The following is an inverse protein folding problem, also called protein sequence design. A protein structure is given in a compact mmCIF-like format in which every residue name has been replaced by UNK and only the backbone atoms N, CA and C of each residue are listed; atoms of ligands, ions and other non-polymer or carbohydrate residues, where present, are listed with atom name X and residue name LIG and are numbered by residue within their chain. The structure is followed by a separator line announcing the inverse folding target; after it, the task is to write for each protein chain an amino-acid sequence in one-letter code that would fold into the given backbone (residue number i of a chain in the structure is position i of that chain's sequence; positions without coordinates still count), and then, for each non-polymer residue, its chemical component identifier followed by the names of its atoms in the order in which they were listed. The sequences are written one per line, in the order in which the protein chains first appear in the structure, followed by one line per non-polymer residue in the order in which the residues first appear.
data_IF_887644592117
#
_entry.id   IF_887644592117
#
_cell.length_a   1.000
_cell.length_b   1.000
_cell.length_c   1.000
_cell.angle_alpha   90.00
_cell.angle_beta   90.00
_cell.angle_gamma   90.00
#
_symmetry.space_group_name_H-M   'P 1'
#
loop_
_entity.id
_entity.type
_entity.pdbx_description
1 polymer ?
#
# COMPACT_ATOMS: atom_id res chain seq x y z
N UNK A 1 -13.88 -41.75 15.58
CA UNK A 1 -14.97 -40.90 15.71
C UNK A 1 -14.25 -39.80 16.70
N UNK A 2 -13.48 -38.57 15.86
CA UNK A 2 -13.04 -37.55 16.64
C UNK A 2 -13.56 -37.18 17.74
N UNK A 3 -13.18 -37.03 19.12
CA UNK A 3 -13.60 -35.95 20.10
C UNK A 3 -14.13 -34.92 19.86
N UNK A 4 -15.40 -34.62 20.55
CA UNK A 4 -15.53 -33.13 20.77
C UNK A 4 -14.95 -32.20 21.07
N UNK A 5 -14.78 -30.94 21.02
CA UNK A 5 -13.80 -30.06 21.35
C UNK A 5 -14.35 -29.83 22.82
N UNK A 6 -13.10 -29.60 23.72
CA UNK A 6 -13.62 -29.45 25.63
C UNK A 6 -14.44 -27.94 25.28
N UNK A 7 -15.41 -28.35 25.86
CA UNK A 7 -16.19 -26.87 26.46
C UNK A 7 -15.46 -25.98 26.76
N UNK A 8 -15.91 -24.44 26.82
CA UNK A 8 -14.87 -23.13 26.94
C UNK A 8 -15.26 -23.40 29.01
N UNK A 9 -14.36 -22.99 29.55
CA UNK A 9 -13.96 -23.06 30.81
C UNK A 9 -15.02 -22.07 31.44
N UNK A 10 -16.14 -22.56 32.19
CA UNK A 10 -16.99 -21.40 32.98
C UNK A 10 -16.24 -20.62 33.98
N UNK A 11 -16.91 -19.09 33.65
CA UNK A 11 -15.73 -17.81 34.08
C UNK A 11 -16.12 -18.10 35.57
N UNK A 12 -14.42 -18.04 36.56
CA UNK A 12 -15.00 -18.11 37.15
C UNK A 12 -15.10 -17.41 38.42
N UNK A 13 -15.14 -16.01 37.65
CA UNK A 13 -15.93 -14.58 38.82
C UNK A 13 -16.96 -14.12 38.27
N UNK A 14 -17.81 -13.43 39.01
CA UNK A 14 -18.73 -12.44 38.47
C UNK A 14 -18.54 -10.88 37.59
N UNK A 15 -17.39 -11.08 37.89
CA UNK A 15 -16.61 -9.80 37.00
C UNK A 15 -16.33 -10.62 35.78
N UNK A 16 -15.85 -11.96 35.51
CA UNK A 16 -15.53 -12.29 33.88
C UNK A 16 -17.03 -12.67 33.39
N UNK A 17 -17.67 -13.09 34.23
CA UNK A 17 -19.04 -13.18 33.68
C UNK A 17 -20.10 -11.72 32.87
N UNK A 18 -19.82 -10.68 33.38
CA UNK A 18 -19.79 -9.27 33.22
C UNK A 18 -19.46 -8.97 32.07
N UNK A 19 -18.16 -9.22 31.98
CA UNK A 19 -17.05 -8.72 30.67
C UNK A 19 -17.36 -9.71 29.69
N UNK A 20 -17.82 -10.84 29.72
CA UNK A 20 -18.18 -11.36 28.60
C UNK A 20 -19.59 -10.93 27.68
N UNK A 21 -20.84 -10.44 28.92
CA UNK A 21 -21.54 -10.33 28.42
C UNK A 21 -21.91 -9.09 27.52
N UNK A 22 -20.38 -7.64 28.35
CA UNK A 22 -20.36 -6.60 27.52
C UNK A 22 -19.84 -7.17 26.50
N UNK A 23 -18.76 -8.01 26.00
CA UNK A 23 -18.06 -8.45 25.09
C UNK A 23 -19.32 -8.68 23.26
N UNK A 24 -20.17 -9.67 24.00
CA UNK A 24 -21.15 -10.45 23.42
C UNK A 24 -22.06 -9.13 23.02
N UNK A 25 -22.20 -8.57 23.47
CA UNK A 25 -23.07 -7.31 23.32
C UNK A 25 -22.75 -6.51 21.76
N UNK A 26 -21.04 -5.74 22.50
CA UNK A 26 -20.23 -5.13 21.32
C UNK A 26 -20.01 -5.93 20.02
N UNK A 27 -19.90 -7.12 19.80
CA UNK A 27 -20.25 -8.41 19.41
C UNK A 27 -20.87 -8.33 17.81
N UNK A 28 -22.09 -8.36 18.92
CA UNK A 28 -23.41 -8.65 18.43
C UNK A 28 -23.51 -7.62 17.14
N UNK A 29 -23.75 -6.12 18.72
CA UNK A 29 -23.90 -5.11 17.66
C UNK A 29 -22.91 -4.64 16.06
N UNK A 30 -21.64 -4.86 16.53
CA UNK A 30 -20.68 -4.32 15.40
C UNK A 30 -20.61 -5.21 14.53
N UNK A 31 -21.14 -6.60 14.49
CA UNK A 31 -21.53 -7.62 13.16
C UNK A 31 -22.96 -7.36 12.46
N UNK A 32 -23.87 -6.82 13.15
CA UNK A 32 -25.28 -6.16 12.71
C UNK A 32 -25.11 -5.27 11.80
N UNK A 33 -24.74 -4.50 12.96
CA UNK A 33 -24.16 -2.88 11.99
C UNK A 33 -23.93 -3.45 10.61
N UNK A 34 -22.20 -3.71 10.27
CA UNK A 34 -21.61 -4.50 10.06
C UNK A 34 -22.64 -5.12 8.50
N UNK A 35 -23.29 -5.75 9.21
CA UNK A 35 -24.23 -6.14 8.14
C UNK A 35 -25.30 -5.51 6.97
N UNK A 36 -25.83 -4.80 7.78
CA UNK A 36 -27.05 -3.27 7.35
C UNK A 36 -26.12 -2.57 6.59
N UNK A 37 -24.91 -2.23 6.79
CA UNK A 37 -24.12 -1.33 6.16
C UNK A 37 -23.59 -1.76 4.47
N UNK A 38 -22.93 -3.10 4.94
CA UNK A 38 -21.80 -3.55 3.83
C UNK A 38 -22.44 -5.07 2.81
N UNK A 39 -23.57 -5.19 3.63
CA UNK A 39 -23.50 -6.94 3.44
C UNK A 39 -23.46 -8.13 4.28
N UNK A 40 -23.81 -8.87 3.44
CA UNK A 40 -23.32 -10.68 4.40
C UNK A 40 -21.72 -11.00 4.12
N UNK A 41 -21.21 -10.54 3.51
CA UNK A 41 -19.91 -10.61 3.15
C UNK A 41 -18.59 -10.40 4.23
N UNK A 42 -18.10 -11.42 4.96
CA UNK A 42 -16.70 -10.69 5.31
C UNK A 42 -16.41 -9.61 5.48
N UNK A 43 -15.97 -8.97 6.06
CA UNK A 43 -14.81 -7.71 5.97
C UNK A 43 -13.33 -8.74 5.59
N UNK A 44 -12.16 -8.08 4.86
CA UNK A 44 -11.33 -8.37 4.09
C UNK A 44 -10.14 -8.25 4.98
N UNK A 45 -9.93 -7.66 6.11
CA UNK A 45 -9.28 -7.91 6.74
C UNK A 45 -9.59 -8.71 8.05
N UNK A 46 -8.51 -9.87 8.39
CA UNK A 46 -8.86 -10.53 9.19
C UNK A 46 -9.06 -10.07 10.70
N UNK A 47 -8.60 -9.03 11.04
CA UNK A 47 -8.60 -8.66 12.35
C UNK A 47 -9.04 -7.25 12.08
N UNK A 48 -9.74 -6.58 12.95
CA UNK A 48 -10.72 -5.45 13.07
C UNK A 48 -10.00 -4.43 14.40
N UNK A 49 -9.30 -3.20 14.09
CA UNK A 49 -9.24 -2.34 15.60
C UNK A 49 -10.27 -1.36 15.65
N UNK A 50 -11.26 -1.14 16.05
CA UNK A 50 -11.91 -0.35 16.44
C UNK A 50 -11.56 0.21 17.98
N UNK A 51 -11.23 1.39 17.76
CA UNK A 51 -11.00 2.82 18.98
C UNK A 51 -12.61 3.13 19.73
N UNK A 52 -13.44 2.83 20.86
CA UNK A 52 -14.38 2.86 21.51
C UNK A 52 -14.37 4.34 22.42
N UNK A 53 -14.77 5.08 22.24
CA UNK A 53 -14.50 6.74 23.35
C UNK A 53 -15.67 6.59 23.95
N UNK A 54 -15.92 6.90 25.70
CA UNK A 54 -17.04 6.99 26.12
C UNK A 54 -16.47 8.07 27.23
N UNK A 55 -17.34 8.49 28.33
CA UNK A 55 -17.20 8.89 29.35
C UNK A 55 -18.21 8.33 30.56
N UNK A 56 -17.15 8.38 31.74
CA UNK A 56 -17.94 7.66 33.10
C UNK A 56 -18.67 8.31 33.53
N UNK A 57 -19.71 8.21 34.19
CA UNK A 57 -20.22 9.84 35.40
C UNK A 57 -20.44 9.12 36.42
N UNK A 58 -19.11 8.85 37.69
CA UNK A 58 -19.50 8.12 39.10
C UNK A 58 -20.51 8.72 39.80
N UNK A 59 -20.42 10.03 39.99
CA UNK A 59 -21.91 10.61 40.41
C UNK A 59 -23.23 10.01 39.82
N UNK A 60 -23.55 9.54 38.70
CA UNK A 60 -24.66 9.53 38.23
C UNK A 60 -24.78 8.20 38.26
N UNK A 61 -24.64 7.33 38.58
CA UNK A 61 -24.56 5.73 39.09
C UNK A 61 -24.02 5.39 38.40
N UNK A 62 -22.58 5.81 37.92
CA UNK A 62 -21.70 5.23 36.97
C UNK A 62 -22.41 4.92 35.18
N UNK A 63 -23.40 6.27 34.81
CA UNK A 63 -23.74 6.23 33.42
C UNK A 63 -22.29 6.61 33.23
N UNK A 64 -22.95 6.01 31.29
CA UNK A 64 -21.79 5.65 30.41
C UNK A 64 -22.33 6.63 29.32
N UNK A 65 -22.16 7.10 28.68
CA UNK A 65 -22.24 8.40 27.79
C UNK A 65 -20.91 8.23 26.72
N UNK A 66 -21.34 8.27 25.21
CA UNK A 66 -20.64 7.80 23.83
C UNK A 66 -20.53 9.51 23.52
N UNK A 67 -19.32 9.62 23.04
CA UNK A 67 -19.03 11.31 22.51
C UNK A 67 -18.27 11.01 21.77
N UNK A 68 -18.36 10.51 20.32
CA UNK A 68 -19.71 10.80 19.30
C UNK A 68 -20.49 9.90 19.61
N UNK A 69 -21.30 9.73 19.53
CA UNK A 69 -22.59 8.08 19.41
C UNK A 69 -21.86 6.99 19.38
N UNK A 70 -22.31 5.98 19.87
CA UNK A 70 -21.37 4.95 19.47
C UNK A 70 -21.57 4.19 17.58
N UNK A 71 -22.73 4.52 17.50
CA UNK A 71 -23.07 4.24 16.14
C UNK A 71 -21.90 5.38 15.36
N UNK A 72 -22.02 6.49 15.31
CA UNK A 72 -21.23 7.26 14.34
C UNK A 72 -19.59 6.97 14.40
N UNK A 73 -19.42 6.42 16.05
CA UNK A 73 -17.80 5.77 16.03
C UNK A 73 -17.46 4.87 15.29
N UNK A 74 -18.77 3.60 15.25
CA UNK A 74 -18.54 2.09 14.63
C UNK A 74 -18.46 2.43 13.11
N UNK A 75 -19.36 3.96 12.35
CA UNK A 75 -19.50 4.36 11.34
C UNK A 75 -18.11 4.10 10.54
N UNK A 76 -17.29 5.24 11.47
CA UNK A 76 -15.99 6.38 11.28
C UNK A 76 -15.43 4.64 11.45
N UNK A 77 -14.89 4.18 11.87
CA UNK A 77 -14.35 3.27 12.67
C UNK A 77 -14.14 2.25 11.42
N UNK A 78 -15.16 1.61 10.87
CA UNK A 78 -15.63 0.49 10.08
C UNK A 78 -15.72 0.74 8.71
N UNK A 79 -15.74 2.05 8.22
CA UNK A 79 -15.35 2.71 6.75
C UNK A 79 -14.30 2.90 7.01
N UNK A 80 -13.50 3.07 8.04
CA UNK A 80 -11.78 3.54 7.69
C UNK A 80 -11.19 2.00 7.51
N UNK A 81 -11.61 0.76 8.23
CA UNK A 81 -10.99 0.02 8.35
C UNK A 81 -11.53 -1.06 6.76
N UNK A 82 -12.51 -0.67 5.92
CA UNK A 82 -12.88 -1.21 4.87
C UNK A 82 -12.12 -0.15 4.13
N UNK A 83 -12.10 1.00 3.95
CA UNK A 83 -11.20 1.61 2.84
C UNK A 83 -9.69 1.60 3.28
N UNK A 84 -9.00 0.71 4.27
CA UNK A 84 -7.98 0.26 4.04
C UNK A 84 -7.64 -0.96 3.23
N UNK A 85 -9.11 -1.68 3.47
CA UNK A 85 -8.89 -3.13 2.62
C UNK A 85 -8.88 -3.11 0.48
N UNK A 86 -7.97 -2.72 0.04
CA UNK A 86 -7.99 -3.34 -1.43
C UNK A 86 -7.24 -1.84 -2.13
N UNK A 87 -6.79 -0.56 -1.34
CA UNK A 87 -6.35 0.51 -1.04
C UNK A 87 -4.98 0.07 -1.71
N UNK A 88 -4.36 -0.51 -1.02
CA UNK A 88 -2.51 -0.95 -0.76
C UNK A 88 -2.74 -2.58 -1.18
N UNK A 89 -2.55 -2.82 -2.49
CA UNK A 89 -1.78 -4.35 -2.92
C UNK A 89 -1.32 -4.38 -3.82
N UNK A 90 0.54 -5.10 -2.66
CA UNK A 90 1.44 -5.20 -3.62
C UNK A 90 1.44 -5.76 -5.51
N UNK A 91 2.12 -4.97 -6.37
CA UNK A 91 2.85 -5.44 -7.66
C UNK A 91 1.88 -4.46 -8.32
N UNK A 92 0.55 -3.45 -7.42
CA UNK A 92 -0.63 -3.08 -8.18
C UNK A 92 -0.73 -1.36 -7.62
N UNK A 93 -1.18 -0.60 -8.90
CA UNK A 93 -1.39 0.43 -8.30
C UNK A 93 -2.84 0.92 -8.11
N UNK A 94 -3.06 1.72 -6.90
CA UNK A 94 -4.77 2.56 -6.35
C UNK A 94 -4.67 2.85 -8.20
N UNK A 95 -6.39 2.43 -8.52
CA UNK A 95 -6.87 3.31 -9.41
C UNK A 95 -8.25 4.21 -8.65
N UNK A 96 -7.80 5.61 -8.87
CA UNK A 96 -8.67 6.29 -8.27
C UNK A 96 -10.37 6.61 -8.76
N UNK A 97 -10.33 6.11 -10.02
CA UNK A 97 -11.40 5.97 -10.70
C UNK A 97 -12.25 4.72 -10.61
N UNK A 98 -11.73 4.02 -10.40
CA UNK A 98 -12.04 2.67 -9.79
C UNK A 98 -12.78 2.39 -8.49
N UNK A 99 -11.83 3.48 -7.56
CA UNK A 99 -11.67 3.20 -6.06
C UNK A 99 -11.04 1.81 -5.95
N UNK A 100 -10.23 1.04 -6.22
CA UNK A 100 -9.54 -0.49 -6.10
C UNK A 100 -7.98 -0.36 -6.91
N UNK A 101 -7.41 -1.12 -6.42
CA UNK A 101 -6.02 -1.66 -6.39
C UNK A 101 -6.34 -3.22 -7.14
N UNK A 102 -7.53 -3.46 -7.16
CA UNK A 102 -8.02 -4.72 -8.51
C UNK A 102 -8.88 -4.61 -9.16
N UNK A 103 -8.57 -3.86 -9.70
CA UNK A 103 -8.94 -3.81 -11.03
C UNK A 103 -8.36 -3.94 -12.54
N UNK A 104 -8.62 -4.36 -13.29
CA UNK A 104 -7.47 -4.43 -14.74
C UNK A 104 -6.63 -3.03 -14.92
N UNK A 105 -7.15 -2.28 -14.64
CA UNK A 105 -6.49 -0.69 -14.69
C UNK A 105 -5.17 -0.64 -13.66
N UNK A 106 -5.29 -1.20 -12.69
CA UNK A 106 -4.14 -0.99 -11.22
C UNK A 106 -2.97 -1.91 -11.42
N UNK A 107 -2.76 -2.67 -13.05
CA UNK A 107 -1.80 -3.68 -13.12
C UNK A 107 -1.27 -2.77 -14.80
N UNK A 108 0.21 -2.89 -15.39
CA UNK A 108 0.66 -2.89 -16.22
C UNK A 108 -0.05 -3.63 -17.39
N UNK A 109 -0.06 -3.09 -18.59
CA UNK A 109 -1.05 -3.92 -19.77
C UNK A 109 0.07 -5.03 -20.30
N UNK A 110 1.34 -4.67 -20.30
CA UNK A 110 2.29 -5.59 -21.03
C UNK A 110 4.00 -5.13 -20.14
N UNK A 111 4.49 -5.99 -20.92
CA UNK A 111 5.83 -6.26 -19.93
C UNK A 111 6.48 -5.46 -20.28
N UNK A 112 6.83 -4.55 -21.05
CA UNK A 112 7.50 -3.11 -21.48
C UNK A 112 6.81 -2.20 -20.35
N UNK A 113 5.70 -1.75 -20.07
CA UNK A 113 4.99 -0.61 -19.34
C UNK A 113 5.30 -0.89 -18.13
N UNK A 114 5.34 0.81 -17.49
CA UNK A 114 5.38 0.99 -16.67
C UNK A 114 4.58 2.17 -16.17
N UNK A 115 4.68 2.39 -15.42
CA UNK A 115 3.13 3.70 -14.65
C UNK A 115 3.70 4.83 -14.95
N UNK A 116 2.89 5.59 -15.85
CA UNK A 116 2.88 7.00 -16.16
C UNK A 116 2.59 8.06 -14.98
N UNK A 117 1.55 7.79 -14.58
CA UNK A 117 0.72 8.73 -13.67
C UNK A 117 -0.27 8.57 -14.14
N UNK A 118 -1.28 9.40 -13.49
CA UNK A 118 -2.58 9.41 -13.21
C UNK A 118 -3.43 10.58 -14.56
N UNK A 119 -4.17 9.96 -14.84
CA UNK A 119 -5.40 10.84 -15.86
C UNK A 119 -6.08 11.80 -15.28
N UNK A 120 -6.49 12.84 -15.98
CA UNK A 120 -7.57 13.70 -15.08
C UNK A 120 -8.90 13.26 -14.42
N UNK A 121 -9.08 11.85 -14.64
CA UNK A 121 -10.16 11.10 -13.67
C UNK A 121 -9.54 10.27 -13.08
N UNK A 122 -8.04 10.11 -12.71
CA UNK A 122 -7.58 9.55 -11.93
C UNK A 122 -7.28 8.05 -12.34
N UNK A 123 -7.49 8.09 -13.24
CA UNK A 123 -7.09 6.53 -14.01
C UNK A 123 -5.34 6.45 -14.13
N UNK A 124 -5.11 5.32 -13.74
CA UNK A 124 -3.54 4.93 -13.90
C UNK A 124 -3.31 5.12 -15.65
N UNK A 125 -2.35 5.80 -15.80
CA UNK A 125 -1.57 5.74 -17.17
C UNK A 125 -0.61 4.63 -16.74
N UNK A 126 0.33 4.05 -18.43
CA UNK A 126 1.06 3.14 -18.93
C UNK A 126 1.12 3.75 -19.95
N UNK A 127 2.99 3.42 -19.83
CA UNK A 127 3.24 3.89 -21.04
C UNK A 127 4.65 2.84 -20.79
N UNK A 128 5.24 2.11 -22.68
CA UNK A 128 6.02 1.85 -22.82
C UNK A 128 7.64 2.82 -21.73
N UNK A 129 8.43 1.68 -21.23
CA UNK A 129 9.64 2.40 -20.61
C UNK A 129 10.88 3.12 -21.69
N UNK A 130 10.56 2.72 -22.81
CA UNK A 130 10.91 3.56 -23.82
C UNK A 130 10.78 5.02 -23.91
N UNK A 131 9.05 5.03 -24.09
CA UNK A 131 8.58 6.26 -24.22
C UNK A 131 8.41 6.75 -23.31
N UNK A 132 8.21 6.74 -22.30
CA UNK A 132 8.72 7.29 -21.12
C UNK A 132 9.86 7.84 -20.73
N UNK A 133 11.14 7.25 -21.62
CA UNK A 133 12.27 7.77 -21.53
C UNK A 133 12.49 8.82 -22.42
N UNK A 134 11.85 8.84 -24.20
CA UNK A 134 12.42 9.64 -24.69
C UNK A 134 11.49 11.22 -24.42
N UNK A 135 10.27 11.29 -23.99
CA UNK A 135 9.47 12.32 -23.38
C UNK A 135 10.71 13.21 -22.39
N UNK A 136 11.41 12.51 -21.17
CA UNK A 136 11.72 13.01 -20.24
C UNK A 136 13.50 13.53 -20.30
N UNK A 137 14.05 12.65 -21.41
CA UNK A 137 15.62 12.45 -21.66
C UNK A 137 15.66 11.66 -23.04
N UNK A 138 15.83 11.91 -23.83
CA UNK A 138 16.18 11.19 -25.55
C UNK A 138 17.38 10.37 -25.13
N UNK A 139 18.51 11.18 -24.74
CA UNK A 139 20.03 10.94 -24.89
C UNK A 139 19.83 9.27 -24.01
N UNK A 140 19.17 9.57 -22.76
CA UNK A 140 18.58 8.03 -21.83
C UNK A 140 17.86 7.04 -22.22
N UNK A 141 17.08 7.12 -23.59
CA UNK A 141 16.41 6.38 -24.23
C UNK A 141 17.44 5.80 -25.31
N UNK A 142 18.27 6.51 -25.72
CA UNK A 142 18.84 5.47 -26.55
C UNK A 142 20.06 4.77 -25.61
N UNK A 143 20.41 4.83 -24.60
CA UNK A 143 21.22 3.78 -23.85
C UNK A 143 20.27 2.13 -23.35
N UNK A 144 19.00 2.00 -23.73
CA UNK A 144 18.18 1.22 -23.86
C UNK A 144 18.40 0.24 -24.98
N UNK A 145 18.93 1.33 -26.17
CA UNK A 145 18.74 0.36 -27.42
C UNK A 145 20.42 -0.11 -27.67
N UNK A 146 21.30 0.68 -27.21
CA UNK A 146 22.92 0.48 -27.03
C UNK A 146 23.37 -0.77 -27.45
N UNK A 147 24.32 -1.14 -27.77
CA UNK A 147 25.18 -2.40 -27.57
C UNK A 147 26.54 -2.31 -27.04
N UNK A 148 26.29 -3.25 -25.68
CA UNK A 148 24.98 -3.75 -25.19
C UNK A 148 24.11 -2.88 -24.42
N UNK A 149 22.69 -3.37 -24.26
CA UNK A 149 21.60 -2.60 -23.53
C UNK A 149 22.10 -2.14 -22.53
N UNK A 150 21.82 -0.96 -22.12
CA UNK A 150 22.09 -1.01 -20.80
C UNK A 150 20.63 -0.95 -19.57
N UNK A 151 20.56 -1.04 -18.34
CA UNK A 151 19.56 -0.18 -17.69
C UNK A 151 19.06 0.49 -17.37
N UNK A 152 18.20 1.28 -17.66
CA UNK A 152 18.00 2.72 -17.59
C UNK A 152 16.63 2.84 -16.25
N UNK A 153 17.25 3.89 -15.44
CA UNK A 153 16.39 4.43 -14.41
C UNK A 153 15.84 5.67 -14.73
N UNK A 154 14.49 5.85 -14.70
CA UNK A 154 14.20 7.37 -14.27
C UNK A 154 13.28 7.44 -12.65
N UNK A 155 13.71 8.52 -12.36
CA UNK A 155 13.03 9.40 -10.48
C UNK A 155 12.14 9.97 -11.30
N UNK A 156 10.94 9.57 -10.73
CA UNK A 156 9.86 10.69 -10.65
C UNK A 156 9.24 10.69 -9.55
N UNK A 157 8.60 12.07 -8.93
CA UNK A 157 7.81 12.28 -7.88
C UNK A 157 6.49 12.43 -7.55
N UNK A 158 6.10 12.40 -6.78
CA UNK A 158 4.94 12.24 -6.63
C UNK A 158 3.80 13.26 -7.18
N UNK A 159 4.01 14.60 -7.16
CA UNK A 159 3.40 15.51 -7.49
C UNK A 159 3.35 15.80 -8.88
N UNK A 160 4.32 15.16 -9.86
CA UNK A 160 4.32 15.46 -11.31
C UNK A 160 3.32 13.65 -11.82
N UNK A 161 3.24 13.20 -10.91
CA UNK A 161 2.59 11.32 -11.50
C UNK A 161 1.05 11.97 -11.18
N UNK A 162 0.70 13.46 -10.36
CA UNK A 162 -0.69 13.53 -10.43
C UNK A 162 -1.17 15.11 -10.78
N UNK A 163 0.00 15.45 -11.87
CA UNK A 163 -0.22 17.13 -12.03
C UNK A 163 -1.51 16.73 -12.67
N UNK A 164 -1.69 16.18 -13.55
CA UNK A 164 -3.10 15.87 -14.17
C UNK A 164 -4.55 15.90 -13.51
N UNK A 165 -4.58 15.40 -12.46
CA UNK A 165 -5.16 14.58 -11.73
C UNK A 165 -6.61 15.88 -11.19
N UNK A 166 -7.32 16.04 -11.20
CA UNK A 166 -8.26 16.85 -10.39
C UNK A 166 -8.39 16.23 -9.15
N UNK A 167 -9.13 17.33 -8.20
CA UNK A 167 -9.23 16.90 -6.70
C UNK A 167 -10.34 16.49 -6.59
N UNK A 168 -11.30 16.08 -7.52
CA UNK A 168 -12.20 15.28 -7.07
C UNK A 168 -11.91 13.64 -7.71
N UNK A 169 -11.05 13.57 -8.18
CA UNK A 169 -10.48 12.25 -8.54
C UNK A 169 -9.07 12.06 -7.85
N UNK A 170 -9.00 12.30 -6.58
CA UNK A 170 -8.09 11.55 -5.36
C UNK A 170 -6.67 12.48 -5.51
N UNK A 171 -6.54 13.97 -6.56
CA UNK A 171 -5.20 14.45 -6.39
C UNK A 171 -4.77 14.31 -4.90
N UNK A 172 -5.46 15.07 -3.95
CA UNK A 172 -5.55 15.41 -2.75
C UNK A 172 -5.94 14.33 -1.71
N UNK A 173 -6.16 13.04 -2.11
CA UNK A 173 -6.75 12.17 -1.17
C UNK A 173 -5.70 12.13 -0.25
N UNK A 174 -6.23 11.26 1.28
CA UNK A 174 -5.12 11.12 2.52
C UNK A 174 -5.33 9.97 2.69
N UNK A 175 -6.01 8.67 1.83
CA UNK A 175 -6.10 7.16 2.44
C UNK A 175 -4.88 7.10 1.64
N UNK A 176 -4.76 7.11 0.11
CA UNK A 176 -3.34 6.45 -0.44
C UNK A 176 -2.42 7.93 -1.57
N UNK A 177 -1.93 7.99 -1.54
CA UNK A 177 -0.76 8.83 -2.02
C UNK A 177 1.12 8.27 -2.68
N UNK A 178 0.94 8.17 -4.13
CA UNK A 178 2.30 7.87 -4.45
C UNK A 178 2.84 9.28 -4.41
N UNK A 179 3.90 9.05 -3.35
CA UNK A 179 5.16 9.99 -2.65
C UNK A 179 6.57 10.15 -4.10
N UNK A 180 6.43 8.95 -4.50
CA UNK A 180 7.40 8.88 -5.45
C UNK A 180 7.22 7.51 -6.36
N UNK A 181 8.78 7.66 -7.01
CA UNK A 181 8.40 6.43 -8.04
C UNK A 181 10.13 5.87 -8.87
N UNK A 182 10.61 4.86 -8.86
CA UNK A 182 11.77 4.50 -10.00
C UNK A 182 11.13 3.56 -11.08
N UNK A 183 11.24 4.46 -12.36
CA UNK A 183 10.57 3.18 -13.38
C UNK A 183 11.98 2.57 -13.98
N UNK A 184 12.52 1.35 -14.25
CA UNK A 184 13.77 0.59 -14.41
C UNK A 184 13.27 -0.37 -15.66
N UNK A 185 14.74 -0.52 -16.34
CA UNK A 185 14.65 -1.99 -17.30
C UNK A 185 15.58 -1.28 -19.01
N UNK A 186 15.36 -2.10 -19.69
CA UNK A 186 15.00 -3.43 -19.20
C UNK A 186 15.69 -4.50 -18.99
N UNK A 187 14.98 -5.24 -17.77
CA UNK A 187 15.49 -6.73 -17.44
C UNK A 187 15.33 -7.51 -18.39
N UNK A 188 16.37 -8.26 -18.85
CA UNK A 188 16.32 -9.69 -19.22
C UNK A 188 15.78 -10.82 -18.33
N UNK A 189 14.58 -11.02 -18.15
CA UNK A 189 14.15 -12.48 -17.35
C UNK A 189 14.50 -13.99 -18.06
N UNK A 190 14.22 -15.25 -16.96
CA UNK A 190 14.33 -16.28 -17.88
C UNK A 190 14.00 -16.41 -18.87
N UNK A 191 13.93 -17.30 -19.85
CA UNK A 191 13.32 -17.66 -20.96
C UNK A 191 12.25 -18.53 -20.41
N UNK A 192 10.88 -18.22 -21.20
CA UNK A 192 9.91 -18.79 -20.78
C UNK A 192 9.58 -20.45 -21.27
N UNK A 193 10.69 -20.64 -22.56
CA UNK A 193 10.58 -21.84 -22.53
C UNK A 193 11.96 -22.18 -22.41
N UNK A 194 12.70 -23.79 -22.50
CA UNK A 194 14.06 -24.29 -23.18
C UNK A 194 14.20 -23.56 -24.35
N UNK A 195 15.32 -23.01 -24.79
CA UNK A 195 16.09 -22.20 -26.41
C UNK A 195 14.73 -21.11 -26.62
N UNK A 196 13.77 -20.58 -26.22
CA UNK A 196 13.21 -19.22 -26.10
C UNK A 196 14.64 -17.67 -25.72
N UNK A 197 13.93 -16.92 -26.77
CA UNK A 197 15.19 -15.71 -26.28
C UNK A 197 14.47 -15.34 -24.64
N UNK A 198 15.50 -14.37 -24.02
CA UNK A 198 15.13 -14.17 -22.28
C UNK A 198 14.07 -12.94 -22.66
N UNK A 199 13.13 -13.16 -21.55
CA UNK A 199 12.26 -12.10 -21.81
C UNK A 199 12.79 -10.48 -20.98
N UNK A 200 12.14 -9.87 -21.87
CA UNK A 200 12.66 -8.28 -21.76
C UNK A 200 11.19 -7.77 -20.77
N UNK A 201 11.75 -7.03 -20.28
CA UNK A 201 10.25 -6.56 -18.96
C UNK A 201 11.13 -5.22 -18.26
N UNK A 202 10.09 -4.38 -17.80
CA UNK A 202 10.02 -3.43 -17.15
C UNK A 202 9.57 -3.34 -15.45
N UNK A 203 10.51 -2.67 -14.58
CA UNK A 203 9.95 -2.61 -13.14
C UNK A 203 9.35 -1.03 -13.00
N UNK A 204 8.36 -0.79 -12.12
CA UNK A 204 7.97 0.40 -11.53
C UNK A 204 8.12 0.85 -10.03
N UNK A 205 8.81 0.49 -9.11
CA UNK A 205 9.13 1.14 -7.79
C UNK A 205 8.76 2.39 -7.20
N UNK A 206 7.13 2.07 -6.53
CA UNK A 206 6.99 2.96 -6.10
C UNK A 206 6.90 3.37 -4.49
N UNK A 207 6.94 4.34 -4.11
CA UNK A 207 6.79 4.48 -2.67
C UNK A 207 5.72 5.18 -2.48
N UNK A 208 4.55 4.45 -1.78
CA UNK A 208 3.14 4.74 -1.42
C UNK A 208 2.93 5.09 -0.18
N UNK A 209 2.35 6.12 0.14
CA UNK A 209 1.33 6.51 1.25
C UNK A 209 0.12 5.85 1.56
N UNK A 210 0.20 5.10 2.28
CA UNK A 210 -1.56 4.80 3.17
C UNK A 210 -1.73 5.14 4.47
N UNK A 211 -2.85 5.09 4.82
CA UNK A 211 -3.29 5.00 6.26
C UNK A 211 -3.69 3.83 6.63
N UNK A 212 -3.13 3.81 7.90
CA UNK A 212 -3.42 2.73 8.40
C UNK A 212 -4.91 2.93 9.72
N UNK A 213 -5.68 1.61 10.47
CA UNK A 213 -6.63 2.02 11.15
C UNK A 213 -5.94 3.49 11.80
N UNK A 214 -7.14 4.34 12.44
CA UNK A 214 -6.59 5.39 13.32
C UNK A 214 -6.13 6.38 12.74
N UNK A 215 -5.87 6.72 10.97
CA UNK A 215 -5.09 7.79 10.32
C UNK A 215 -3.64 7.26 10.62
N UNK A 216 -3.23 6.51 10.94
CA UNK A 216 -1.56 6.12 11.43
C UNK A 216 -1.16 6.09 9.88
N UNK A 217 -0.01 6.61 10.15
CA UNK A 217 1.28 6.79 8.07
C UNK A 217 1.06 5.56 8.12
N UNK A 218 1.77 5.21 7.22
CA UNK A 218 1.91 3.63 6.52
C UNK A 218 2.76 3.92 5.21
N UNK A 219 3.76 3.62 4.88
CA UNK A 219 4.51 3.74 3.79
C UNK A 219 5.01 2.47 3.49
N UNK A 220 5.39 2.18 2.13
CA UNK A 220 5.73 0.55 1.62
C UNK A 220 6.41 0.91 0.23
N UNK A 221 7.06 0.28 -0.12
CA UNK A 221 8.06 0.01 -1.46
C UNK A 221 6.78 -1.17 -2.08
N UNK A 222 6.37 -0.13 -2.97
CA UNK A 222 5.85 -1.13 -4.39
C UNK A 222 6.52 -1.95 -5.48
N UNK A 223 7.09 -3.04 -5.70
CA UNK A 223 7.39 -3.05 -7.09
C UNK A 223 6.61 -3.30 -7.74
N UNK A 224 6.18 -3.20 -8.66
CA UNK A 224 5.07 -3.36 -9.76
C UNK A 224 5.92 -3.44 -11.28
N UNK A 225 6.16 -4.85 -11.48
CA UNK A 225 6.81 -5.68 -12.64
C UNK A 225 6.08 -5.62 -13.95
N UNK A 226 6.24 -5.45 -15.17
CA UNK A 226 5.45 -5.44 -16.14
C UNK A 226 5.63 -7.23 -16.35
N UNK A 227 4.15 -7.61 -16.70
CA UNK A 227 3.77 -9.01 -17.46
C UNK A 227 4.30 -9.96 -16.29
N UNK A 228 4.78 -9.41 -14.98
CA UNK A 228 4.94 -10.44 -14.04
C UNK A 228 3.77 -10.46 -13.08
N UNK A 229 3.49 -11.64 -11.96
CA UNK A 229 3.01 -11.24 -11.30
C UNK A 229 3.71 -11.22 -9.99
N UNK A 230 3.09 -10.89 -8.75
CA UNK A 230 4.09 -10.51 -7.66
C UNK A 230 4.52 -11.78 -6.96
N UNK A 231 3.77 -13.40 -7.03
CA UNK A 231 4.71 -14.51 -7.04
C UNK A 231 5.92 -14.72 -7.83
N UNK A 232 5.92 -14.46 -9.16
CA UNK A 232 6.96 -14.61 -9.72
C UNK A 232 8.08 -13.93 -9.59
N UNK A 233 7.77 -12.67 -9.77
CA UNK A 233 8.41 -11.56 -9.29
C UNK A 233 9.44 -12.03 -8.07
N UNK A 234 8.74 -12.43 -6.80
CA UNK A 234 9.20 -13.05 -5.39
C UNK A 234 10.28 -13.64 -5.79
N UNK A 235 9.92 -15.39 -6.87
CA UNK A 235 10.70 -16.48 -6.91
C UNK A 235 11.68 -15.58 -7.49
N UNK A 236 11.68 -14.67 -8.59
CA UNK A 236 12.99 -14.13 -9.57
C UNK A 236 13.97 -13.82 -8.63
N UNK A 237 13.66 -12.96 -7.30
CA UNK A 237 14.51 -11.82 -6.43
C UNK A 237 15.39 -13.31 -5.85
N UNK A 238 14.62 -14.24 -5.45
CA UNK A 238 14.81 -15.39 -4.43
C UNK A 238 15.73 -15.86 -5.39
N UNK A 239 15.79 -16.29 -6.40
CA UNK A 239 16.64 -17.30 -7.45
C UNK A 239 18.04 -16.68 -7.70
N UNK A 240 19.00 -16.96 -8.61
CA UNK A 240 20.52 -16.35 -8.53
C UNK A 240 20.15 -15.23 -9.73
N UNK A 241 19.08 -14.83 -10.39
CA UNK A 241 18.27 -13.85 -11.54
C UNK A 241 18.93 -12.53 -10.50
N UNK A 242 19.47 -11.61 -11.11
CA UNK A 242 20.48 -10.53 -11.37
C UNK A 242 19.90 -9.99 -9.82
N UNK A 243 21.61 -10.54 -8.99
CA UNK A 243 20.61 -10.31 -7.19
C UNK A 243 20.86 -8.89 -6.80
N UNK A 244 21.26 -7.98 -7.53
CA UNK A 244 21.29 -6.25 -7.17
C UNK A 244 20.67 -6.07 -7.41
N UNK A 245 19.61 -6.31 -8.12
CA UNK A 245 18.06 -5.69 -8.22
C UNK A 245 17.20 -6.32 -7.07
N UNK A 246 17.29 -7.08 -6.40
CA UNK A 246 16.85 -7.58 -4.65
C UNK A 246 17.38 -6.76 -3.86
N UNK A 247 18.57 -6.78 -3.81
CA UNK A 247 19.48 -5.89 -2.95
C UNK A 247 18.97 -4.53 -3.11
N UNK A 248 18.90 -4.01 -4.52
CA UNK A 248 18.48 -2.39 -4.30
C UNK A 248 16.93 -2.52 -3.56
N UNK A 249 16.19 -3.39 -4.23
CA UNK A 249 14.87 -3.06 -3.78
C UNK A 249 14.78 -3.40 -2.12
N UNK A 250 15.40 -4.44 -2.11
CA UNK A 250 15.20 -4.42 -0.19
C UNK A 250 16.04 -3.48 0.71
N UNK A 251 17.34 -2.76 0.33
CA UNK A 251 17.56 -1.75 0.70
C UNK A 251 16.38 -0.43 0.49
N UNK A 252 16.25 -0.06 -0.75
CA UNK A 252 14.92 0.97 -0.88
C UNK A 252 14.19 0.82 0.73
N UNK A 253 13.10 -0.68 0.34
CA UNK A 253 12.18 -1.12 1.57
C UNK A 253 12.95 -0.93 2.65
N UNK A 254 13.83 -1.26 3.02
CA UNK A 254 13.92 -0.94 4.55
C UNK A 254 14.47 0.75 4.27
N UNK A 255 15.09 1.47 3.88
CA UNK A 255 14.93 2.64 3.63
C UNK A 255 13.96 3.53 4.44
N UNK A 256 12.42 3.05 3.28
CA UNK A 256 11.20 3.62 3.48
C UNK A 256 10.86 3.51 5.00
N UNK A 257 10.79 1.93 5.48
CA UNK A 257 10.60 1.58 6.77
C UNK A 257 11.16 2.63 7.76
N UNK A 258 12.33 2.46 8.03
CA UNK A 258 13.27 3.53 9.10
C UNK A 258 12.38 5.11 8.38
N UNK A 259 12.36 5.64 7.44
CA UNK A 259 11.71 6.85 7.57
C UNK A 259 10.23 7.23 7.70
N UNK A 260 9.51 5.96 8.02
CA UNK A 260 8.33 5.64 8.69
C UNK A 260 8.42 5.27 10.12
N UNK A 261 9.07 4.73 10.32
CA UNK A 261 9.48 4.30 12.01
C UNK A 261 9.70 5.67 12.79
N UNK A 262 10.87 6.32 12.50
CA UNK A 262 11.18 8.15 12.81
C UNK A 262 10.07 8.73 12.66
N UNK A 263 9.36 8.86 11.22
CA UNK A 263 8.15 9.95 11.22
C UNK A 263 7.17 9.91 12.20
N UNK A 264 6.52 8.32 12.68
CA UNK A 264 5.85 8.09 13.46
C UNK A 264 6.29 8.55 14.74
N UNK A 265 7.54 7.90 14.98
CA UNK A 265 8.27 8.44 16.87
C UNK A 265 8.01 10.25 17.10
N UNK A 266 8.51 10.55 15.65
CA UNK A 266 8.59 11.88 15.91
C UNK A 266 6.74 12.82 15.86
N UNK A 267 5.81 12.08 15.63
CA UNK A 267 4.98 12.60 15.50
C UNK A 267 4.09 11.87 17.18
N UNK A 268 4.73 10.97 17.50
CA UNK A 268 3.77 10.50 18.29
C UNK A 268 4.51 11.47 19.99
N UNK A 269 5.84 12.09 20.17
CA UNK A 269 6.48 13.19 20.87
C UNK A 269 5.62 14.66 20.49
N UNK A 270 4.97 14.81 19.36
CA UNK A 270 4.62 16.14 19.17
C UNK A 270 5.07 16.75 17.78
N UNK A 271 6.23 16.44 17.27
CA UNK A 271 6.66 17.02 17.04
C UNK A 271 6.78 16.81 15.40
N UNK A 272 5.62 17.38 14.72
CA UNK A 272 5.36 17.28 13.33
C UNK A 272 5.98 17.95 12.36
N UNK A 273 7.36 19.10 12.91
CA UNK A 273 8.28 19.65 12.14
C UNK A 273 9.48 18.36 12.03
N UNK A 274 9.90 17.69 12.64
CA UNK A 274 10.78 16.56 12.77
C UNK A 274 10.20 15.27 11.84
N UNK A 275 8.72 15.12 11.96
CA UNK A 275 8.10 13.88 10.93
C UNK A 275 8.20 14.27 9.80
N UNK A 276 8.12 15.67 9.53
CA UNK A 276 7.62 16.27 7.74
C UNK A 276 9.25 16.00 7.53
N UNK A 277 10.52 16.60 8.30
CA UNK A 277 11.82 16.51 8.28
C UNK A 277 12.50 14.36 7.43
N UNK A 278 11.64 13.93 8.40
CA UNK A 278 11.96 12.28 7.67
C UNK A 278 11.16 12.20 6.32
N UNK A 279 10.30 12.48 6.12
CA UNK A 279 9.16 12.52 5.00
C UNK A 279 10.10 13.24 3.70
N UNK A 280 10.98 14.12 3.91
CA UNK A 280 11.98 15.04 3.31
C UNK A 280 13.19 14.00 2.64
N UNK A 281 13.42 12.77 3.06
CA UNK A 281 14.54 11.99 2.96
C UNK A 281 14.38 10.85 1.44
N UNK A 282 12.74 11.24 1.54
CA UNK A 282 12.44 9.87 0.25
C UNK A 282 12.67 9.69 -0.83
N UNK A 283 13.40 11.42 -1.56
CA UNK A 283 13.51 11.35 -2.93
C UNK A 283 15.34 10.77 -2.48
N UNK A 284 15.72 10.85 -1.37
CA UNK A 284 17.36 10.09 -1.78
C UNK A 284 17.28 8.89 -1.60
N UNK A 285 16.22 8.18 -1.25
CA UNK A 285 15.60 6.63 -1.03
C UNK A 285 15.68 6.42 -2.65
N UNK A 286 15.08 7.20 -3.63
CA UNK A 286 14.84 6.98 -5.14
C UNK A 286 15.81 6.75 -5.66
N UNK A 287 16.53 8.03 -5.43
CA UNK A 287 18.25 8.44 -5.72
C UNK A 287 18.58 7.33 -5.59
N UNK A 288 19.00 7.04 -4.69
CA UNK A 288 19.81 5.41 -4.29
C UNK A 288 19.22 4.45 -5.10
N UNK A 289 17.63 4.32 -5.12
CA UNK A 289 17.39 2.74 -5.79
C UNK A 289 17.75 2.91 -7.26
N UNK A 290 17.22 3.96 -7.92
CA UNK A 290 17.87 4.06 -9.27
C UNK A 290 19.37 4.19 -9.50
N UNK A 291 20.35 4.54 -9.17
CA UNK A 291 21.65 4.33 -9.21
C UNK A 291 22.22 2.53 -8.77
N UNK A 292 21.12 2.61 -8.15
CA UNK A 292 21.92 1.04 -7.66
C UNK A 292 20.92 -0.04 -8.87
N UNK A 293 20.08 0.66 -9.49
CA UNK A 293 19.55 -0.37 -10.82
C UNK A 293 20.43 -0.60 -11.85
N UNK A 294 21.06 1.10 -12.11
CA UNK A 294 22.08 1.52 -13.31
C UNK A 294 23.43 0.64 -13.38
N UNK A 295 23.84 -0.32 -12.15
CA UNK A 295 25.25 -0.40 -12.03
C UNK A 295 25.44 -2.27 -13.29
#
# INVERSE_FOLDING_TARGET
MPEPPPAPAAPDSRAARREAAARDALRTLIRDFYQHRFGAEPPAAPELDLDLRFRVRPGANWELEFTPPLIDQLETGLEDAQALCGVFRRGYVFCFRCRSSACAHASPPDALSVFKGYSSTGLPEWWELGQALVDASPERAERLYADPPAIVARVQFGHALKERQLTAFGRASKTYAVLGQVAAGYFLGPPVAPGAAPRRFAVTFQIVETRAARGRLQLALNPIPGGLTVAEWDELLAGPWRPFVGRAAAAAAAGVEDIERLSRAARAAGDLEGARAQLRRLPQVLGRLARALEQ
#
